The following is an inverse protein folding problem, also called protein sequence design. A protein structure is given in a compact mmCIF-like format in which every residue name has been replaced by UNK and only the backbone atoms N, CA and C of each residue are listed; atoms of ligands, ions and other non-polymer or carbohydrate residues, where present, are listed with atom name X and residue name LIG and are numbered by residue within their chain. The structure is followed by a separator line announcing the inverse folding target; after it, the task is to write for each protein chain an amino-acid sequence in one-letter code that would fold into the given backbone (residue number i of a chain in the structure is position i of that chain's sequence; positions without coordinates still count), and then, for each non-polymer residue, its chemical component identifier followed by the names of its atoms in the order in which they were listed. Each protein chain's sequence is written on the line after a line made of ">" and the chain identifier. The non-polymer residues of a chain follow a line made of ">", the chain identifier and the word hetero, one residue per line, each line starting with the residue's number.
data_IF_336940775055
#
_entry.id   IF_336940775055
#
_cell.length_a   1.000
_cell.length_b   1.000
_cell.length_c   1.000
_cell.angle_alpha   90.00
_cell.angle_beta   90.00
_cell.angle_gamma   90.00
#
_symmetry.space_group_name_H-M   'P 1'
#
loop_
_entity.id
_entity.type
_entity.pdbx_description
1 polymer ?
#
# COMPACT_ATOMS: atom_id res chain seq x y z
N UNK A 1 10.59 24.03 27.69
CA UNK A 1 9.63 22.97 27.44
C UNK A 1 8.71 22.56 26.24
N UNK A 2 8.92 21.37 25.30
CA UNK A 2 8.07 20.98 24.48
C UNK A 2 7.15 20.71 24.76
N UNK A 3 6.11 20.92 24.69
CA UNK A 3 4.76 20.15 24.95
C UNK A 3 4.03 19.56 23.92
N UNK A 4 3.96 18.26 24.26
CA UNK A 4 3.73 16.86 23.15
C UNK A 4 2.25 17.10 23.02
N UNK A 5 1.93 17.30 21.68
CA UNK A 5 0.68 17.69 21.34
C UNK A 5 -0.65 16.42 21.89
N UNK A 6 0.11 15.63 21.55
CA UNK A 6 -0.93 14.43 22.67
C UNK A 6 -1.42 14.31 23.71
N UNK A 7 0.12 14.43 24.41
CA UNK A 7 -0.96 14.53 25.61
C UNK A 7 -1.69 16.10 26.11
N UNK A 8 -1.80 16.72 25.38
CA UNK A 8 -2.61 17.96 25.51
C UNK A 8 -4.00 17.63 24.84
N UNK A 9 -4.08 16.83 23.90
CA UNK A 9 -5.31 16.84 23.40
C UNK A 9 -5.83 15.47 23.99
N UNK A 10 -5.23 14.91 24.84
CA UNK A 10 -5.75 13.60 25.70
C UNK A 10 -6.45 14.05 26.89
N UNK A 11 -5.64 15.49 27.79
CA UNK A 11 -5.77 16.11 28.73
C UNK A 11 -7.35 16.61 28.20
N UNK A 12 -7.78 17.62 27.21
CA UNK A 12 -8.72 18.19 26.81
C UNK A 12 -9.42 16.77 26.73
N UNK A 13 -9.63 16.02 26.02
CA UNK A 13 -10.53 15.01 25.66
C UNK A 13 -11.14 14.14 26.85
N UNK A 14 -10.07 13.71 27.82
CA UNK A 14 -10.83 13.23 29.33
C UNK A 14 -11.46 14.20 30.30
N UNK A 15 -11.45 15.48 29.93
CA UNK A 15 -12.24 16.39 30.49
C UNK A 15 -13.92 16.63 30.22
N UNK A 16 -13.55 16.51 28.72
CA UNK A 16 -14.48 16.35 27.46
C UNK A 16 -15.66 15.29 27.67
N UNK A 17 -15.08 14.15 28.02
CA UNK A 17 -15.56 12.74 28.33
C UNK A 17 -16.11 13.13 30.26
N UNK A 18 -15.51 13.02 31.05
CA UNK A 18 -16.07 13.60 32.28
C UNK A 18 -16.84 14.52 32.20
N UNK A 19 -16.89 15.40 31.86
CA UNK A 19 -18.19 16.69 31.69
C UNK A 19 -19.53 16.01 30.77
N UNK A 20 -19.34 14.58 30.09
CA UNK A 20 -20.36 14.25 29.52
C UNK A 20 -20.86 15.03 28.15
N UNK A 21 -19.40 16.05 27.69
CA UNK A 21 -19.59 16.47 26.47
C UNK A 21 -20.04 15.45 24.99
N UNK A 22 -18.66 14.03 25.68
CA UNK A 22 -18.31 13.31 24.15
C UNK A 22 -18.87 11.81 25.53
N UNK A 23 -18.62 10.73 24.46
CA UNK A 23 -19.10 9.41 25.08
C UNK A 23 -16.93 9.48 24.93
N UNK A 24 -16.97 8.25 25.79
CA UNK A 24 -15.45 7.88 26.12
C UNK A 24 -15.29 6.68 25.24
N UNK A 25 -15.23 6.71 24.32
CA UNK A 25 -14.46 5.38 22.62
C UNK A 25 -13.71 6.45 21.81
N UNK A 26 -12.81 6.13 21.26
CA UNK A 26 -11.66 6.42 20.43
C UNK A 26 -12.51 6.91 19.20
N UNK A 27 -13.66 6.25 19.05
CA UNK A 27 -14.48 6.83 17.53
C UNK A 27 -15.11 8.51 18.14
N UNK A 28 -15.33 8.96 19.37
CA UNK A 28 -16.04 10.12 19.43
C UNK A 28 -14.95 11.03 19.85
N UNK A 29 -13.88 10.45 20.67
CA UNK A 29 -12.81 11.04 20.84
C UNK A 29 -11.72 11.57 19.32
N UNK A 30 -11.77 10.71 18.34
CA UNK A 30 -11.33 10.94 17.29
C UNK A 30 -12.12 12.52 16.41
N UNK A 31 -13.19 12.09 16.68
CA UNK A 31 -14.43 13.03 16.25
C UNK A 31 -14.18 14.34 17.08
N UNK A 32 -13.49 14.21 18.01
CA UNK A 32 -13.81 15.29 18.60
C UNK A 32 -12.81 16.23 18.73
N UNK A 33 -11.47 15.87 19.11
CA UNK A 33 -10.02 16.38 19.01
C UNK A 33 -9.89 16.91 17.24
N UNK A 34 -10.47 15.90 16.09
CA UNK A 34 -10.37 16.46 14.56
C UNK A 34 -11.00 18.13 14.78
N UNK A 35 -11.97 18.44 15.85
CA UNK A 35 -13.27 19.36 15.60
C UNK A 35 -12.03 20.67 16.45
N UNK A 36 -11.18 20.37 17.62
CA UNK A 36 -10.75 21.13 18.39
C UNK A 36 -9.49 21.68 17.47
N UNK A 37 -8.40 20.78 16.56
CA UNK A 37 -7.28 21.06 16.03
C UNK A 37 -8.07 21.80 14.25
N UNK A 38 -9.43 21.95 14.08
CA UNK A 38 -9.67 22.30 12.89
C UNK A 38 -9.70 23.75 13.50
N UNK A 39 -9.84 24.56 14.33
CA UNK A 39 -9.69 25.46 14.78
C UNK A 39 -8.25 26.46 15.25
N UNK A 40 -7.40 25.22 14.55
CA UNK A 40 -5.52 26.12 14.96
C UNK A 40 -5.54 25.64 13.20
N UNK A 41 -6.18 24.59 12.64
CA UNK A 41 -5.39 24.64 11.09
C UNK A 41 -6.04 25.74 10.19
N UNK A 42 -5.17 26.03 9.05
CA UNK A 42 -5.06 27.02 7.87
C UNK A 42 -6.45 26.85 7.06
N UNK A 43 -7.42 27.87 6.56
CA UNK A 43 -8.24 27.60 5.89
C UNK A 43 -7.69 26.69 4.35
N UNK A 44 -8.67 26.02 3.65
CA UNK A 44 -8.03 25.87 2.49
C UNK A 44 -7.77 26.34 1.39
N UNK A 45 -7.80 27.62 1.42
CA UNK A 45 -7.57 28.59 0.63
C UNK A 45 -5.69 29.23 0.84
N UNK A 46 -5.86 29.14 2.47
CA UNK A 46 -4.25 29.73 2.82
C UNK A 46 -3.57 28.64 2.45
N UNK A 47 -3.98 27.43 2.56
CA UNK A 47 -2.71 26.15 2.33
C UNK A 47 -2.54 26.08 0.72
N UNK A 48 -3.52 26.24 0.26
CA UNK A 48 -3.72 26.60 -1.11
C UNK A 48 -2.30 27.26 -2.29
N UNK A 49 -2.90 28.74 -1.65
CA UNK A 49 -1.84 29.92 -1.36
C UNK A 49 -0.39 29.54 -1.09
N UNK A 50 -0.27 29.04 0.07
CA UNK A 50 0.99 28.77 0.43
C UNK A 50 2.45 27.58 -0.29
N UNK A 51 1.25 26.78 -0.65
CA UNK A 51 1.88 25.60 -1.37
C UNK A 51 2.37 25.77 -2.66
N UNK A 52 1.23 26.83 -3.50
CA UNK A 52 1.76 27.42 -4.86
C UNK A 52 2.94 27.97 -4.70
N UNK A 53 3.02 28.99 -3.34
CA UNK A 53 3.99 29.76 -3.49
C UNK A 53 5.40 29.10 -3.02
N UNK A 54 5.49 28.04 -1.99
CA UNK A 54 6.48 27.05 -2.32
C UNK A 54 6.90 26.54 -3.25
N UNK A 55 5.97 26.22 -4.34
CA UNK A 55 6.03 25.50 -5.18
C UNK A 55 6.97 25.69 -6.22
N UNK A 56 6.92 27.21 -6.27
CA UNK A 56 7.59 28.29 -7.22
C UNK A 56 9.14 28.35 -7.13
N UNK A 57 9.31 28.07 -5.76
CA UNK A 57 10.89 27.27 -5.01
C UNK A 57 11.03 26.18 -5.70
N UNK A 58 10.39 24.93 -5.49
CA UNK A 58 10.95 24.12 -5.82
C UNK A 58 9.56 22.95 -5.48
N UNK A 59 9.13 21.93 -6.38
CA UNK A 59 7.71 20.71 -5.74
C UNK A 59 8.03 20.32 -4.52
N UNK A 60 9.60 19.98 -4.08
CA UNK A 60 10.22 19.26 -2.88
C UNK A 60 9.67 20.56 -1.45
N UNK A 61 9.86 21.55 -1.59
CA UNK A 61 9.68 22.72 -0.92
C UNK A 61 8.25 22.85 -0.57
N UNK A 62 7.07 22.82 -1.53
CA UNK A 62 5.79 22.52 -1.53
C UNK A 62 5.49 21.21 -0.78
N UNK A 63 5.68 20.22 -1.19
CA UNK A 63 5.61 18.77 -0.16
C UNK A 63 6.07 18.48 0.75
N UNK A 64 7.00 19.33 1.53
CA UNK A 64 7.97 19.65 2.70
C UNK A 64 6.59 19.68 3.65
N UNK A 65 6.23 21.33 3.25
CA UNK A 65 5.44 22.14 3.64
C UNK A 65 3.87 21.16 4.18
N UNK A 66 3.53 20.88 3.07
CA UNK A 66 1.92 20.19 3.41
C UNK A 66 2.25 18.80 4.02
N UNK A 67 3.19 18.57 3.89
CA UNK A 67 3.45 17.25 4.70
C UNK A 67 3.41 17.90 6.49
N UNK A 68 4.33 18.78 6.36
CA UNK A 68 4.68 19.14 7.70
C UNK A 68 3.54 19.57 8.50
N UNK A 69 2.82 20.51 7.78
CA UNK A 69 1.15 20.95 7.86
C UNK A 69 0.14 19.82 8.41
N UNK A 70 0.24 18.57 7.68
CA UNK A 70 -0.46 17.33 7.54
C UNK A 70 -0.20 16.54 9.19
N UNK A 71 1.04 16.83 9.39
CA UNK A 71 1.26 15.99 11.08
C UNK A 71 0.77 16.85 11.93
N UNK A 72 1.42 18.21 11.87
CA UNK A 72 1.06 19.46 12.80
C UNK A 72 -0.52 19.98 13.12
N UNK A 73 -0.93 19.29 11.93
CA UNK A 73 -2.93 19.67 12.42
C UNK A 73 -3.38 18.42 12.99
N UNK A 74 -2.40 17.29 13.40
CA UNK A 74 -3.03 16.14 13.55
C UNK A 74 -3.69 15.17 12.59
N UNK A 75 -3.88 15.34 11.73
CA UNK A 75 -4.39 14.61 10.57
C UNK A 75 -3.65 13.30 10.20
N UNK A 76 -2.17 13.51 10.44
CA UNK A 76 -1.22 12.51 10.56
C UNK A 76 -1.39 12.21 12.24
N UNK A 77 -1.33 11.06 12.84
CA UNK A 77 -1.27 11.11 14.00
C UNK A 77 -0.04 10.56 14.38
N UNK A 78 1.22 11.54 14.35
CA UNK A 78 2.57 10.55 14.45
C UNK A 78 2.66 9.45 15.89
N UNK A 79 1.57 10.34 16.91
CA UNK A 79 1.56 9.04 18.14
C UNK A 79 1.82 7.92 17.98
N UNK A 80 0.35 7.70 17.30
CA UNK A 80 -0.49 6.16 16.45
C UNK A 80 0.73 5.71 15.30
N UNK A 81 1.28 6.51 14.47
CA UNK A 81 2.41 5.70 13.51
C UNK A 81 3.27 5.00 14.43
N UNK A 82 4.08 6.00 15.11
CA UNK A 82 5.08 5.42 16.06
C UNK A 82 4.72 3.69 16.44
N UNK A 83 3.57 3.63 16.83
CA UNK A 83 3.40 2.09 17.53
C UNK A 83 3.37 1.45 16.73
N UNK A 84 3.84 1.23 15.52
CA UNK A 84 3.65 0.43 14.15
C UNK A 84 5.47 -0.44 14.40
N UNK A 85 5.32 -1.62 14.30
CA UNK A 85 6.38 -2.32 14.46
C UNK A 85 6.74 -2.19 13.03
N UNK A 86 8.07 -2.07 12.88
CA UNK A 86 8.63 -2.09 11.71
C UNK A 86 10.30 -2.64 11.88
N UNK A 87 10.84 -4.13 11.14
CA UNK A 87 12.04 -4.16 10.62
C UNK A 87 11.86 -4.49 9.38
N UNK A 88 13.38 -4.86 9.05
CA UNK A 88 13.79 -5.24 7.53
C UNK A 88 14.62 -6.59 7.26
N UNK A 89 14.33 -7.42 6.57
CA UNK A 89 15.32 -8.51 6.43
C UNK A 89 15.16 -8.57 4.79
N UNK A 90 16.70 -9.39 4.94
CA UNK A 90 17.42 -9.83 3.75
C UNK A 90 16.94 -11.04 2.93
N UNK A 91 16.28 -10.97 1.79
CA UNK A 91 16.23 -11.58 0.90
C UNK A 91 16.85 -12.17 -0.62
N UNK A 92 16.45 -13.56 -1.21
CA UNK A 92 17.37 -13.19 -2.61
C UNK A 92 17.18 -12.17 -3.44
N UNK A 93 16.07 -11.50 -3.27
CA UNK A 93 15.32 -10.29 -4.10
C UNK A 93 15.63 -8.60 -3.63
N UNK A 94 16.70 -8.77 -2.25
CA UNK A 94 17.20 -7.70 -1.66
C UNK A 94 16.24 -7.64 -0.49
N UNK A 95 16.95 -5.95 0.37
CA UNK A 95 15.95 -6.59 1.88
C UNK A 95 14.55 -5.66 1.70
N UNK A 96 13.77 -6.33 2.28
CA UNK A 96 12.57 -6.17 2.40
C UNK A 96 11.87 -5.60 3.78
N UNK A 97 11.00 -4.46 3.28
CA UNK A 97 10.63 -4.07 4.56
C UNK A 97 9.22 -4.85 5.02
N UNK A 98 9.22 -4.73 6.58
CA UNK A 98 8.03 -5.86 6.81
C UNK A 98 7.09 -4.62 8.16
N UNK A 99 6.22 -4.73 8.02
CA UNK A 99 5.31 -3.20 9.21
C UNK A 99 4.36 -4.48 9.95
N UNK A 100 4.19 -4.29 10.83
CA UNK A 100 2.81 -4.70 11.63
C UNK A 100 2.18 -3.23 12.00
N UNK A 101 1.19 -2.90 10.98
CA UNK A 101 -0.04 -1.48 11.63
C UNK A 101 -0.76 -1.35 12.34
N UNK A 102 0.06 -0.66 13.35
CA UNK A 102 -0.92 -0.71 14.97
C UNK A 102 -1.88 1.09 14.48
N UNK A 103 -1.47 1.95 13.52
CA UNK A 103 -1.61 3.30 13.79
C UNK A 103 -3.45 3.07 13.13
N UNK A 104 -3.95 2.14 12.42
CA UNK A 104 -5.27 2.20 12.04
C UNK A 104 -6.03 2.06 13.57
N UNK A 105 -6.70 2.51 14.11
CA UNK A 105 -7.94 2.05 15.01
C UNK A 105 -8.70 0.53 15.37
N UNK A 106 -8.26 -0.35 15.72
CA UNK A 106 -9.24 -1.66 16.19
C UNK A 106 -10.44 -1.30 16.50
N UNK A 107 -11.23 -1.57 15.48
CA UNK A 107 -13.04 -1.24 15.62
C UNK A 107 -13.55 -1.79 17.22
N UNK A 108 -13.69 -0.71 17.82
CA UNK A 108 -14.38 -0.42 19.29
C UNK A 108 -15.63 -1.67 19.16
N UNK A 109 -16.08 -2.36 19.68
CA UNK A 109 -17.38 -3.13 19.75
C UNK A 109 -18.57 -2.16 19.80
N UNK A 110 -18.21 -1.06 20.81
CA UNK A 110 -19.16 0.29 20.79
C UNK A 110 -19.07 1.09 19.04
N UNK A 111 -18.64 1.32 18.81
CA UNK A 111 -18.09 1.79 17.49
C UNK A 111 -18.79 1.12 16.36
N UNK A 112 -18.98 -0.52 16.68
CA UNK A 112 -19.38 -1.30 15.36
C UNK A 112 -21.04 -1.43 15.90
N UNK A 113 -21.88 -1.00 17.13
CA UNK A 113 -23.03 -1.18 17.47
C UNK A 113 -23.69 0.60 16.77
N UNK A 114 -22.83 1.70 17.33
CA UNK A 114 -23.17 2.70 17.06
C UNK A 114 -23.46 2.93 15.65
N UNK A 115 -22.34 2.39 14.53
CA UNK A 115 -22.33 2.09 12.96
C UNK A 115 -23.60 1.38 12.83
N UNK A 116 -23.99 0.29 13.48
CA UNK A 116 -25.24 -0.48 12.59
C UNK A 116 -26.19 0.41 12.95
N UNK A 117 -26.60 1.18 13.60
CA UNK A 117 -27.76 2.15 14.49
C UNK A 117 -27.37 3.75 13.37
N UNK A 118 -26.55 3.48 12.55
CA UNK A 118 -26.33 4.95 12.09
C UNK A 118 -26.98 5.09 10.79
N UNK A 119 -27.70 6.22 10.50
CA UNK A 119 -28.32 6.42 9.02
C UNK A 119 -27.41 6.43 8.50
N UNK A 120 -27.17 5.54 7.12
CA UNK A 120 -26.72 5.70 5.87
C UNK A 120 -26.48 6.48 5.12
N UNK A 121 -25.50 7.33 5.21
CA UNK A 121 -25.24 8.51 4.33
C UNK A 121 -24.53 8.53 3.25
N UNK A 122 -25.09 9.07 2.16
CA UNK A 122 -24.01 9.04 0.84
C UNK A 122 -23.69 10.10 0.80
N UNK A 123 -23.08 10.88 1.49
CA UNK A 123 -22.18 12.10 1.48
C UNK A 123 -21.61 11.97 2.57
N UNK A 124 -20.05 12.39 2.39
CA UNK A 124 -19.28 12.12 0.80
C UNK A 124 -19.93 10.75 0.80
N UNK A 125 -19.76 10.81 -0.62
CA UNK A 125 -20.18 9.17 -1.69
C UNK A 125 -18.90 8.25 -1.01
N UNK A 126 -17.10 8.43 -0.84
CA UNK A 126 -16.43 7.65 -0.54
C UNK A 126 -15.55 8.76 0.60
N UNK A 127 -14.19 8.24 1.32
CA UNK A 127 -13.41 8.44 1.95
C UNK A 127 -12.52 9.57 0.77
N UNK A 128 -12.77 9.29 -0.16
CA UNK A 128 -11.58 9.96 -1.33
C UNK A 128 -12.14 11.15 -1.92
N UNK A 129 -13.83 11.50 -1.58
CA UNK A 129 -14.27 12.74 -2.73
C UNK A 129 -13.86 13.65 -1.81
N UNK A 130 -13.54 14.82 -2.87
CA UNK A 130 -13.43 16.27 -2.36
C UNK A 130 -13.92 16.68 -1.28
N UNK A 131 -15.36 16.52 -0.73
CA UNK A 131 -15.83 16.70 0.17
C UNK A 131 -15.77 16.13 1.61
N UNK A 132 -14.83 15.36 1.74
CA UNK A 132 -13.92 15.07 2.83
C UNK A 132 -12.73 16.05 3.40
N UNK A 133 -12.54 16.78 2.56
CA UNK A 133 -11.93 18.36 3.13
C UNK A 133 -12.96 19.39 4.67
N UNK A 134 -12.34 19.51 5.55
CA UNK A 134 -13.33 19.99 6.38
C UNK A 134 -14.52 19.26 6.58
N UNK A 135 -14.95 18.30 6.54
CA UNK A 135 -16.10 17.52 6.87
C UNK A 135 -15.63 17.20 8.59
N UNK A 136 -17.12 17.18 9.32
CA UNK A 136 -17.25 16.50 10.27
C UNK A 136 -16.73 15.51 10.89
N UNK A 137 -17.31 14.59 10.16
CA UNK A 137 -17.26 12.90 10.03
C UNK A 137 -18.51 12.46 10.69
N UNK A 138 -18.57 11.74 11.09
CA UNK A 138 -20.20 10.78 11.63
C UNK A 138 -19.29 9.37 12.34
N UNK A 139 -20.17 8.75 12.94
CA UNK A 139 -19.27 7.26 13.76
C UNK A 139 -19.36 6.44 13.10
N UNK A 140 -19.67 6.57 11.79
CA UNK A 140 -19.21 5.64 10.36
C UNK A 140 -18.33 6.23 9.28
N UNK A 141 -18.13 7.48 9.52
CA UNK A 141 -17.51 8.28 8.73
C UNK A 141 -16.05 9.05 8.86
N UNK A 142 -14.96 8.65 8.99
CA UNK A 142 -13.72 9.55 9.52
C UNK A 142 -14.36 10.86 9.54
N UNK A 143 -13.45 11.77 10.63
CA UNK A 143 -13.53 12.82 10.86
C UNK A 143 -12.23 13.35 9.65
N UNK A 144 -12.77 14.55 9.56
CA UNK A 144 -11.39 15.56 8.09
C UNK A 144 -11.53 16.86 8.63
N UNK A 145 -12.05 17.50 9.36
CA UNK A 145 -11.94 18.94 9.47
C UNK A 145 -10.76 19.32 10.07
N UNK A 146 -9.54 19.00 10.07
CA UNK A 146 -8.21 19.50 10.09
C UNK A 146 -7.39 18.85 8.62
N UNK A 147 -8.31 17.64 7.83
CA UNK A 147 -7.68 17.57 6.84
C UNK A 147 -7.56 18.47 5.72
N UNK A 148 -6.84 18.49 4.45
CA UNK A 148 -6.61 19.43 3.77
C UNK A 148 -6.10 18.84 2.40
N UNK A 149 -6.54 19.15 1.39
CA UNK A 149 -6.03 18.83 -0.16
C UNK A 149 -5.71 19.71 -0.88
N UNK A 150 -4.56 19.32 -2.11
CA UNK A 150 -4.34 20.25 -3.00
C UNK A 150 -4.58 20.15 -4.32
N UNK A 151 -5.41 20.88 -4.79
CA UNK A 151 -5.75 20.60 -6.27
C UNK A 151 -4.65 20.70 -7.26
N UNK A 152 -4.63 19.57 -7.79
CA UNK A 152 -3.59 19.42 -9.21
C UNK A 152 -4.24 19.51 -10.57
N UNK A 153 -3.78 19.14 -11.92
CA UNK A 153 -4.44 18.80 -12.76
C UNK A 153 -3.28 17.74 -13.27
N UNK A 154 -3.90 16.74 -13.35
CA UNK A 154 -3.74 15.43 -14.10
C UNK A 154 -4.60 15.01 -15.21
N UNK A 155 -3.70 14.75 -16.03
CA UNK A 155 -4.43 14.36 -17.49
C UNK A 155 -5.63 15.31 -17.95
N UNK A 156 -5.07 16.76 -18.10
CA UNK A 156 -6.63 17.63 -18.37
C UNK A 156 -7.60 18.13 -17.69
N UNK A 157 -7.62 17.13 -16.47
CA UNK A 157 -8.58 16.81 -15.62
C UNK A 157 -8.36 17.29 -14.26
N UNK A 158 -9.27 18.21 -12.96
CA UNK A 158 -9.30 18.28 -11.49
C UNK A 158 -9.64 17.24 -11.17
N UNK A 159 -8.06 16.71 -10.19
CA UNK A 159 -7.73 16.12 -9.04
C UNK A 159 -7.34 16.59 -8.25
N UNK A 160 -7.49 15.72 -6.53
CA UNK A 160 -6.91 15.93 -5.48
C UNK A 160 -5.35 15.55 -4.80
N UNK A 161 -4.28 15.83 -4.48
CA UNK A 161 -3.50 15.43 -3.97
C UNK A 161 -3.32 15.95 -2.13
N UNK A 162 -3.10 14.72 -1.45
CA UNK A 162 -3.72 14.25 -0.10
C UNK A 162 -2.21 13.62 0.44
N UNK A 163 -1.60 13.71 1.99
CA UNK A 163 -1.19 12.39 2.36
C UNK A 163 -2.27 11.33 3.06
N UNK A 164 -1.60 10.10 3.29
CA UNK A 164 -2.37 9.25 4.04
C UNK A 164 -2.60 9.64 5.45
N UNK A 165 -2.96 9.42 6.16
CA UNK A 165 -3.13 9.82 7.45
C UNK A 165 -2.45 8.18 8.07
N UNK A 166 -2.33 7.24 7.86
CA UNK A 166 -1.74 5.82 7.88
C UNK A 166 0.01 5.59 7.80
N UNK A 167 0.22 6.28 7.23
CA UNK A 167 1.71 6.48 6.87
C UNK A 167 2.41 5.35 6.92
N UNK A 168 2.09 4.55 5.67
CA UNK A 168 3.19 2.69 5.80
C UNK A 168 4.80 3.61 5.46
N UNK A 169 4.95 4.35 4.75
CA UNK A 169 5.73 4.51 4.22
C UNK A 169 6.53 6.49 4.31
N UNK A 170 7.48 6.91 4.26
CA UNK A 170 7.66 8.07 3.95
C UNK A 170 7.22 8.95 3.30
N UNK A 171 5.92 10.03 3.02
CA UNK A 171 5.66 10.89 2.80
C UNK A 171 4.47 10.22 2.11
N UNK A 172 3.57 9.37 2.14
CA UNK A 172 2.69 8.49 1.74
C UNK A 172 1.36 8.85 1.65
N UNK A 173 1.53 9.11 -0.10
CA UNK A 173 0.48 9.85 -0.31
C UNK A 173 -0.94 9.49 -1.50
N UNK A 174 -2.03 9.98 -1.14
CA UNK A 174 -2.85 9.17 -1.94
C UNK A 174 -3.41 10.72 -3.54
N UNK A 175 -3.29 9.97 -4.81
CA UNK A 175 -3.86 11.18 -5.42
C UNK A 175 -5.20 10.50 -6.35
N UNK A 176 -6.10 11.63 -6.22
CA UNK A 176 -7.98 10.95 -6.54
C UNK A 176 -8.41 11.89 -7.94
N UNK A 177 -8.86 11.35 -8.22
CA UNK A 177 -9.94 12.12 -9.28
C UNK A 177 -10.84 12.83 -8.73
N UNK A 178 -11.36 14.26 -8.93
CA UNK A 178 -11.86 15.10 -8.57
C UNK A 178 -13.46 14.43 -8.56
N UNK A 179 -13.51 13.76 -9.54
CA UNK A 179 -14.89 12.79 -9.77
C UNK A 179 -15.34 11.82 -9.86
N UNK A 180 -16.18 11.54 -8.44
CA UNK A 180 -16.40 9.70 -7.93
C UNK A 180 -16.74 8.83 -9.33
N UNK A 181 -15.74 8.52 -9.73
CA UNK A 181 -15.73 7.39 -10.99
C UNK A 181 -14.44 6.10 -10.58
N UNK A 182 -14.90 5.36 -11.36
CA UNK A 182 -14.43 4.16 -10.96
C UNK A 182 -12.99 3.28 -11.43
N UNK A 183 -12.77 2.99 -10.76
CA UNK A 183 -11.15 2.64 -11.12
C UNK A 183 -11.01 2.11 -12.85
N UNK A 184 -10.19 2.61 -13.57
CA UNK A 184 -9.80 1.30 -14.46
C UNK A 184 -8.47 1.73 -15.11
N UNK A 185 -7.77 0.09 -15.71
CA UNK A 185 -6.09 0.57 -16.45
C UNK A 185 -6.29 0.45 -17.66
N UNK A 186 -5.81 1.90 -18.45
CA UNK A 186 -5.99 1.70 -19.94
C UNK A 186 -4.81 2.95 -19.77
N UNK A 187 -4.83 3.13 -21.19
CA UNK A 187 -3.57 3.53 -21.62
C UNK A 187 -3.49 4.97 -21.26
N UNK A 188 -4.63 5.75 -20.33
CA UNK A 188 -4.60 7.39 -19.41
C UNK A 188 -3.91 6.86 -18.39
N UNK A 189 -4.03 5.49 -17.94
CA UNK A 189 -3.30 5.49 -16.47
C UNK A 189 -2.04 5.80 -16.70
N UNK A 190 -1.65 5.40 -17.47
CA UNK A 190 0.01 5.57 -17.89
C UNK A 190 0.34 7.29 -17.86
N UNK A 191 -1.00 7.78 -18.53
CA UNK A 191 -0.53 9.25 -18.31
C UNK A 191 -1.13 10.10 -17.32
N UNK A 192 -1.65 9.47 -16.75
CA UNK A 192 -1.83 10.42 -15.72
C UNK A 192 -0.70 10.11 -14.24
N UNK A 193 -0.52 8.59 -14.47
CA UNK A 193 1.08 8.14 -13.70
C UNK A 193 2.18 9.46 -13.89
N UNK A 194 2.28 9.85 -15.30
CA UNK A 194 3.56 10.79 -15.41
C UNK A 194 3.31 12.12 -15.11
N UNK A 195 2.11 12.15 -15.46
CA UNK A 195 1.33 13.76 -15.24
C UNK A 195 2.09 14.49 -13.72
N UNK A 196 1.98 12.91 -12.80
CA UNK A 196 1.86 13.51 -11.65
C UNK A 196 3.34 13.35 -11.50
N UNK A 197 4.24 12.32 -11.87
CA UNK A 197 5.73 12.33 -11.45
C UNK A 197 6.30 13.66 -12.07
N UNK A 198 6.33 14.46 -13.16
CA UNK A 198 6.32 15.75 -13.98
C UNK A 198 6.46 16.74 -12.42
N UNK A 199 5.12 16.99 -11.97
CA UNK A 199 4.89 17.75 -11.25
C UNK A 199 5.91 17.58 -9.66
N UNK A 200 5.87 16.24 -9.10
CA UNK A 200 6.59 15.98 -8.32
C UNK A 200 8.00 14.50 -8.61
N UNK A 201 8.72 15.05 -9.46
CA UNK A 201 9.80 14.61 -9.72
C UNK A 201 10.56 13.44 -9.10
N UNK A 202 10.28 13.87 -6.89
CA UNK A 202 10.72 13.04 -6.02
C UNK A 202 10.08 11.77 -5.04
N UNK A 203 8.74 11.91 -5.97
CA UNK A 203 7.70 11.00 -5.88
C UNK A 203 7.82 9.39 -6.54
N UNK A 204 7.08 8.37 -6.59
CA UNK A 204 6.57 8.01 -7.49
C UNK A 204 5.01 8.14 -7.35
N UNK A 205 4.69 7.28 -8.37
CA UNK A 205 3.13 6.87 -8.18
C UNK A 205 2.74 5.63 -9.03
N UNK A 206 1.48 4.89 -8.39
CA UNK A 206 1.63 3.55 -8.73
C UNK A 206 -0.17 3.34 -8.93
N UNK A 207 -0.90 2.41 -9.63
CA UNK A 207 -2.21 2.00 -9.45
C UNK A 207 -2.13 0.50 -9.04
N UNK A 208 -3.58 0.69 -8.01
CA UNK A 208 -3.54 -1.34 -8.18
C UNK A 208 -5.09 -1.43 -8.38
N UNK A 209 -5.44 -1.85 -9.97
CA UNK A 209 -6.26 -2.17 -10.22
C UNK A 209 -7.32 -3.45 -9.57
N UNK A 210 -8.51 -3.38 -9.56
CA UNK A 210 -9.49 -4.88 -9.33
C UNK A 210 -8.91 -5.85 -8.00
N UNK A 211 -7.68 -6.17 -8.05
CA UNK A 211 -7.08 -7.03 -6.76
C UNK A 211 -6.93 -5.93 -5.53
N UNK A 212 -7.08 -5.78 -4.33
CA UNK A 212 -6.51 -5.67 -3.26
C UNK A 212 -6.86 -3.91 -2.95
N UNK A 213 -7.19 -2.99 -3.79
CA UNK A 213 -7.64 -1.71 -3.44
C UNK A 213 -8.77 -1.91 -2.54
N UNK A 214 -8.97 -0.89 -1.73
CA UNK A 214 -9.97 -0.69 -0.70
C UNK A 214 -11.06 0.06 -1.46
N UNK A 215 -10.97 1.00 -2.15
CA UNK A 215 -11.84 2.04 -2.75
C UNK A 215 -11.92 1.44 -4.23
N UNK A 216 -12.31 1.25 -5.11
CA UNK A 216 -12.67 0.55 -5.93
C UNK A 216 -13.37 2.01 -6.96
N UNK A 217 -14.31 2.52 -6.79
CA UNK A 217 -15.35 2.82 -6.63
C UNK A 217 -14.97 4.40 -7.25
N UNK A 218 -13.58 4.58 -7.09
CA UNK A 218 -12.88 6.06 -7.14
C UNK A 218 -12.04 5.87 -7.26
N UNK A 219 -11.57 6.14 -8.84
CA UNK A 219 -10.26 6.66 -9.79
C UNK A 219 -9.51 7.09 -8.55
N UNK A 220 -8.37 6.56 -7.84
CA UNK A 220 -7.17 6.63 -7.52
C UNK A 220 -5.95 6.30 -7.40
N UNK A 221 -5.10 6.84 -7.02
CA UNK A 221 -2.94 5.98 -6.82
C UNK A 221 -2.76 6.42 -5.69
N UNK A 222 -1.91 5.70 -5.34
CA UNK A 222 -1.19 5.92 -3.89
C UNK A 222 0.49 6.18 -4.57
N UNK A 223 1.54 7.03 -3.99
CA UNK A 223 2.64 7.48 -4.05
C UNK A 223 3.06 8.37 -3.01
N UNK A 224 4.81 8.41 -3.06
CA UNK A 224 5.11 8.88 -1.93
C UNK A 224 6.42 9.45 -2.17
N UNK A 225 7.46 9.78 -1.44
CA UNK A 225 8.91 9.69 -1.28
C UNK A 225 9.34 8.57 -0.95
N UNK A 226 9.37 7.58 -1.22
CA UNK A 226 9.72 6.43 -0.79
C UNK A 226 10.85 5.47 -1.75
N UNK A 227 11.88 4.89 -1.73
CA UNK A 227 12.26 3.91 -2.61
C UNK A 227 12.44 2.73 -2.10
N UNK A 228 11.43 1.59 -2.69
CA UNK A 228 11.00 0.18 -2.42
C UNK A 228 12.24 -0.87 -2.43
N UNK A 229 11.99 -1.95 -2.26
CA UNK A 229 13.05 -3.21 -2.41
C UNK A 229 12.90 -3.49 -4.18
N UNK A 230 11.66 -3.58 -4.76
CA UNK A 230 11.14 -3.62 -5.89
C UNK A 230 12.04 -2.47 -6.46
N UNK A 231 12.28 -1.02 -6.66
CA UNK A 231 12.64 -0.02 -7.48
C UNK A 231 14.30 -0.70 -7.30
N UNK A 232 14.58 -0.84 -6.09
CA UNK A 232 15.96 -1.25 -5.97
C UNK A 232 16.45 -2.36 -6.46
N UNK A 233 15.94 -3.58 -6.77
CA UNK A 233 15.78 -4.21 -7.71
C UNK A 233 16.68 -4.10 -9.12
N UNK A 234 17.61 -4.91 -9.67
CA UNK A 234 18.45 -4.72 -10.86
C UNK A 234 17.73 -5.58 -11.89
N UNK A 235 17.50 -5.42 -13.10
CA UNK A 235 17.23 -6.03 -13.74
C UNK A 235 17.91 -7.18 -14.62
N UNK A 236 17.42 -8.08 -14.52
CA UNK A 236 18.61 -10.02 -14.52
C UNK A 236 18.43 -9.80 -16.29
N UNK A 237 17.90 -9.28 -17.05
CA UNK A 237 17.76 -9.73 -18.43
C UNK A 237 17.28 -8.64 -19.18
N UNK A 238 17.67 -7.93 -20.25
CA UNK A 238 16.99 -6.70 -21.44
C UNK A 238 16.72 -7.68 -22.48
N UNK A 239 15.75 -6.90 -22.89
CA UNK A 239 14.86 -7.15 -24.04
C UNK A 239 14.66 -6.04 -25.69
N UNK A 240 14.55 -6.49 -26.79
CA UNK A 240 14.71 -5.26 -27.09
C UNK A 240 13.06 -5.34 -28.21
N UNK A 241 11.94 -4.51 -27.99
CA UNK A 241 11.39 -4.67 -28.54
C UNK A 241 11.12 -3.75 -29.74
N UNK A 242 10.44 -4.81 -30.87
CA UNK A 242 10.24 -3.84 -32.18
C UNK A 242 9.52 -2.43 -31.74
N UNK A 243 9.71 -1.69 -33.30
CA UNK A 243 9.34 -0.15 -32.56
C UNK A 243 9.49 0.26 -31.56
N UNK A 244 10.02 0.18 -30.20
CA UNK A 244 10.79 0.28 -29.39
C UNK A 244 11.97 0.26 -28.86
N UNK A 245 12.92 0.28 -30.16
CA UNK A 245 14.35 0.28 -29.62
C UNK A 245 15.11 1.44 -28.98
N UNK A 246 14.31 2.10 -29.09
CA UNK A 246 14.65 3.45 -27.99
C UNK A 246 14.26 3.47 -26.43
N UNK A 247 14.01 2.44 -26.13
CA UNK A 247 13.33 2.10 -24.76
C UNK A 247 13.99 0.73 -24.11
N UNK A 248 14.88 0.88 -23.10
CA UNK A 248 15.70 0.00 -22.46
C UNK A 248 14.23 -0.82 -21.70
N UNK A 249 14.19 -2.22 -22.04
CA UNK A 249 13.27 -3.35 -21.58
C UNK A 249 14.01 -4.42 -20.61
N UNK A 250 13.82 -4.53 -19.89
CA UNK A 250 14.20 -5.80 -18.75
C UNK A 250 13.32 -6.16 -17.66
N UNK A 251 13.35 -7.63 -17.29
CA UNK A 251 13.07 -8.13 -16.47
C UNK A 251 13.56 -7.87 -15.34
N UNK A 252 12.73 -7.72 -14.18
CA UNK A 252 13.43 -7.05 -12.54
C UNK A 252 13.50 -8.77 -11.72
N UNK A 253 15.01 -8.19 -11.32
CA UNK A 253 15.14 -9.51 -9.80
C UNK A 253 14.19 -9.56 -8.91
N UNK A 254 12.72 -9.96 -9.38
CA UNK A 254 11.49 -9.77 -8.21
C UNK A 254 10.81 -11.36 -7.80
N UNK A 255 9.89 -11.82 -7.19
CA UNK A 255 9.75 -12.70 -6.95
C UNK A 255 8.24 -12.54 -7.97
N UNK A 256 7.37 -11.20 -8.02
CA UNK A 256 6.71 -11.16 -8.86
C UNK A 256 7.49 -10.91 -10.53
N UNK A 257 6.27 -11.31 -11.64
CA UNK A 257 6.99 -10.81 -12.42
C UNK A 257 6.98 -9.87 -13.41
N UNK A 258 7.84 -8.14 -13.35
CA UNK A 258 7.89 -6.91 -13.61
C UNK A 258 8.85 -7.12 -14.87
N UNK A 259 8.07 -6.52 -15.87
CA UNK A 259 9.01 -5.56 -16.80
C UNK A 259 8.91 -4.24 -16.09
N UNK A 260 10.73 -3.90 -16.43
CA UNK A 260 10.74 -2.48 -16.50
C UNK A 260 11.38 -1.68 -17.36
N UNK A 261 10.79 -0.71 -18.17
CA UNK A 261 10.86 0.30 -18.90
C UNK A 261 11.46 1.20 -18.41
N UNK A 262 12.72 1.56 -19.72
CA UNK A 262 13.32 3.14 -18.69
C UNK A 262 13.30 3.77 -20.48
N UNK A 263 13.41 5.23 -19.92
CA UNK A 263 13.44 6.31 -21.72
C UNK A 263 13.59 7.70 -20.57
N UNK A 264 14.05 8.45 -20.98
CA UNK A 264 13.98 9.88 -20.96
C UNK A 264 12.74 10.67 -21.44
N UNK A 265 12.35 9.93 -22.30
CA UNK A 265 10.52 10.14 -23.42
C UNK A 265 9.59 9.65 -22.69
N UNK A 266 9.03 9.50 -21.64
CA UNK A 266 7.76 9.07 -20.85
C UNK A 266 6.97 8.82 -22.11
N UNK A 267 6.39 9.65 -22.75
CA UNK A 267 5.88 9.49 -24.07
C UNK A 267 5.84 8.24 -24.65
N UNK A 268 7.23 7.41 -24.95
CA UNK A 268 7.35 6.52 -25.51
C UNK A 268 7.20 5.30 -24.25
N UNK A 269 7.04 5.68 -22.97
CA UNK A 269 6.82 4.11 -21.86
C UNK A 269 5.02 4.12 -21.63
N UNK A 270 4.66 5.57 -21.95
CA UNK A 270 2.85 5.32 -22.30
C UNK A 270 2.72 4.45 -23.78
N UNK A 271 3.23 4.79 -24.67
CA UNK A 271 2.98 3.92 -25.91
C UNK A 271 3.30 2.37 -25.59
N UNK A 272 4.43 2.12 -24.62
CA UNK A 272 4.98 0.79 -24.81
C UNK A 272 3.93 -0.06 -23.55
N UNK A 273 3.78 0.34 -22.66
CA UNK A 273 2.98 0.32 -21.39
C UNK A 273 1.64 0.21 -21.88
N UNK A 274 0.91 0.73 -22.75
CA UNK A 274 -0.01 0.40 -23.47
C UNK A 274 -0.13 -1.14 -24.31
N UNK A 275 0.55 -1.04 -25.19
CA UNK A 275 1.11 -2.06 -26.16
C UNK A 275 1.30 -3.31 -25.29
N UNK A 276 1.80 -3.15 -23.85
CA UNK A 276 2.15 -3.90 -23.53
C UNK A 276 0.90 -4.72 -22.61
N UNK A 277 -0.07 -3.80 -21.94
CA UNK A 277 -0.90 -4.13 -21.20
C UNK A 277 -2.33 -4.76 -22.29
N UNK A 278 -2.37 -4.48 -23.50
CA UNK A 278 -3.16 -4.51 -24.42
C UNK A 278 -2.78 -6.38 -24.59
N UNK A 279 -1.78 -6.43 -25.35
CA UNK A 279 -0.77 -7.88 -25.13
C UNK A 279 -1.07 -8.56 -24.01
N UNK A 280 -0.77 -7.81 -23.12
CA UNK A 280 -1.25 -8.90 -21.92
C UNK A 280 -2.38 -9.43 -21.38
N UNK A 281 -3.24 -8.41 -21.53
CA UNK A 281 -5.14 -8.80 -21.46
C UNK A 281 -5.74 -9.99 -22.42
N UNK A 282 -5.22 -10.13 -23.80
CA UNK A 282 -5.53 -11.74 -24.18
C UNK A 282 -4.67 -12.46 -24.32
N UNK A 283 -3.47 -12.24 -23.38
CA UNK A 283 -2.31 -13.78 -23.17
C UNK A 283 -2.94 -14.76 -22.55
N UNK A 284 -2.70 -15.89 -23.24
CA UNK A 284 -2.97 -17.30 -22.47
C UNK A 284 -1.94 -18.07 -23.14
N UNK A 285 -1.26 -18.65 -22.28
CA UNK A 285 0.00 -20.16 -22.38
C UNK A 285 -0.33 -21.06 -21.33
N UNK A 286 -1.34 -21.77 -21.92
CA UNK A 286 -2.00 -23.24 -20.88
C UNK A 286 -0.70 -23.96 -20.61
N UNK A 287 0.65 -23.86 -21.39
CA UNK A 287 1.40 -24.41 -20.19
C UNK A 287 2.26 -23.98 -19.25
N UNK A 288 2.40 -22.05 -19.15
CA UNK A 288 2.24 -21.79 -18.10
C UNK A 288 1.02 -21.60 -17.04
N UNK A 289 0.23 -22.03 -16.91
CA UNK A 289 -0.85 -21.67 -16.50
C UNK A 289 -1.44 -20.04 -16.46
N UNK A 290 -1.28 -19.99 -17.52
CA UNK A 290 -1.82 -18.90 -17.96
C UNK A 290 -2.81 -18.39 -18.78
N UNK A 291 -4.40 -18.02 -18.20
CA UNK A 291 -5.44 -17.78 -18.77
C UNK A 291 -5.62 -16.43 -18.83
N UNK A 292 -6.25 -15.79 -19.72
CA UNK A 292 -6.71 -14.76 -20.42
C UNK A 292 -8.28 -14.53 -19.49
N UNK A 293 -8.64 -15.17 -19.54
CA UNK A 293 -10.11 -15.13 -19.09
C UNK A 293 -10.79 -16.96 -19.03
N UNK A 294 -11.81 -16.45 -17.85
CA UNK A 294 -12.26 -18.34 -18.17
C UNK A 294 -13.79 -18.21 -18.13
N UNK A 295 -14.70 -18.84 -19.49
CA UNK A 295 -16.16 -18.12 -19.59
C UNK A 295 -16.59 -17.02 -19.50
N UNK A 296 -15.98 -16.08 -20.25
CA UNK A 296 -15.68 -14.75 -20.08
C UNK A 296 -15.16 -13.52 -19.24
N UNK A 297 -14.71 -14.26 -18.51
CA UNK A 297 -14.28 -13.37 -16.65
C UNK A 297 -13.02 -13.16 -17.07
N UNK A 298 -12.53 -12.12 -17.00
CA UNK A 298 -10.96 -11.58 -17.34
C UNK A 298 -9.93 -11.81 -16.31
N UNK A 299 -9.21 -12.09 -16.43
CA UNK A 299 -7.96 -12.23 -15.24
C UNK A 299 -6.58 -11.66 -15.45
N UNK A 300 -6.29 -11.55 -16.69
CA UNK A 300 -4.86 -10.44 -16.61
C UNK A 300 -5.04 -9.21 -16.46
N UNK A 301 -4.13 -8.50 -15.70
CA UNK A 301 -4.12 -7.27 -15.88
C UNK A 301 -2.47 -6.62 -14.95
N UNK A 302 -2.35 -5.23 -15.07
CA UNK A 302 -1.20 -4.80 -14.83
C UNK A 302 -1.08 -4.48 -13.51
N UNK A 303 -0.14 -3.65 -12.59
CA UNK A 303 -0.21 -3.27 -11.61
C UNK A 303 0.98 -2.49 -11.96
N UNK A 304 0.68 -0.85 -12.75
CA UNK A 304 1.88 0.10 -12.90
C UNK A 304 2.45 0.89 -11.99
N UNK A 305 4.01 1.10 -12.11
CA UNK A 305 4.59 1.80 -10.96
C UNK A 305 5.36 2.62 -11.63
N UNK A 306 5.04 4.38 -11.52
CA UNK A 306 6.24 5.14 -12.44
C UNK A 306 7.23 5.81 -11.15
N UNK A 307 8.07 6.48 -11.87
CA UNK A 307 8.73 7.21 -11.01
C UNK A 307 9.96 8.05 -12.53
N UNK A 308 10.91 8.75 -11.62
CA UNK A 308 11.81 9.40 -11.64
C UNK A 308 12.91 9.68 -11.42
N UNK A 309 13.89 8.67 -12.01
CA UNK A 309 15.92 8.50 -11.67
C UNK A 309 16.55 9.43 -12.22
N UNK A 310 17.13 10.56 -11.59
CA UNK A 310 17.79 11.36 -12.42
C UNK A 310 17.17 12.19 -13.37
N UNK A 311 17.57 11.94 -15.02
CA UNK A 311 16.70 12.12 -15.91
C UNK A 311 16.22 11.77 -16.52
N UNK A 312 15.97 10.26 -15.92
CA UNK A 312 15.02 9.07 -16.79
C UNK A 312 14.05 8.87 -15.76
N UNK A 313 12.99 8.16 -16.80
CA UNK A 313 11.87 7.82 -16.49
C UNK A 313 11.42 6.43 -16.36
N UNK A 314 11.13 5.90 -15.36
CA UNK A 314 10.63 4.27 -14.83
C UNK A 314 9.38 4.08 -15.10
N UNK A 315 9.20 2.77 -15.76
CA UNK A 315 7.27 2.72 -15.57
C UNK A 315 7.92 0.61 -14.94
N UNK A 316 7.39 0.95 -13.99
CA UNK A 316 7.43 -0.95 -13.79
C UNK A 316 6.01 -1.66 -13.99
N UNK A 317 5.89 -2.64 -14.68
CA UNK A 317 4.91 -3.49 -14.87
C UNK A 317 4.27 -4.68 -14.47
N UNK A 318 4.23 -4.88 -13.24
CA UNK A 318 4.23 -6.43 -12.85
C UNK A 318 2.57 -6.78 -13.21
N UNK A 319 2.78 -8.18 -13.46
CA UNK A 319 1.28 -8.55 -14.45
C UNK A 319 0.93 -9.14 -13.13
N UNK A 320 0.07 -9.32 -13.24
CA UNK A 320 -1.26 -10.14 -12.53
C UNK A 320 -2.22 -10.86 -12.98
N UNK A 321 -2.56 -11.73 -12.42
CA UNK A 321 -3.84 -13.03 -12.92
C UNK A 321 -4.37 -13.20 -11.68
N UNK A 322 -5.83 -13.26 -11.70
CA UNK A 322 -7.12 -13.21 -10.70
C UNK A 322 -7.40 -14.51 -10.12
N UNK A 323 -6.68 -15.71 -11.46
CA UNK A 323 -7.64 -16.97 -11.82
C UNK A 323 -7.53 -17.79 -10.43
N UNK A 324 -9.16 -18.55 -10.40
CA UNK A 324 -9.13 -19.13 -9.04
C UNK A 324 -9.68 -20.69 -9.52
N UNK A 325 -8.52 -21.63 -8.38
CA UNK A 325 -9.40 -23.28 -9.11
C UNK A 325 -9.85 -23.57 -7.50
N UNK A 326 -10.35 -24.91 -7.47
CA UNK A 326 -10.62 -25.98 -6.45
C UNK A 326 -9.91 -25.82 -5.45
N UNK A 327 -8.27 -25.57 -5.54
CA UNK A 327 -7.32 -26.08 -4.34
C UNK A 327 -6.80 -24.63 -4.17
N UNK A 328 -6.91 -23.52 -4.83
CA UNK A 328 -6.77 -22.18 -5.02
C UNK A 328 -8.32 -21.39 -4.89
N UNK A 329 -9.12 -21.35 -4.20
CA UNK A 329 -10.51 -20.71 -4.14
C UNK A 329 -9.99 -18.89 -3.94
N UNK A 330 -9.02 -18.42 -3.51
CA UNK A 330 -8.72 -17.20 -3.50
C UNK A 330 -7.82 -16.34 -4.61
N UNK A 331 -7.36 -17.66 -5.55
CA UNK A 331 -6.57 -17.31 -6.14
C UNK A 331 -5.22 -17.94 -6.48
N UNK A 332 -5.09 -18.73 -7.41
CA UNK A 332 -3.49 -19.18 -7.86
C UNK A 332 -2.26 -18.38 -7.69
N UNK A 333 -2.62 -16.81 -7.80
CA UNK A 333 -1.45 -15.96 -7.88
C UNK A 333 -1.44 -15.26 -6.58
N UNK A 334 -2.05 -15.86 -5.25
CA UNK A 334 -2.52 -15.64 -4.44
C UNK A 334 -1.94 -16.28 -3.17
N UNK A 335 -1.89 -15.40 -1.80
CA UNK A 335 -0.69 -15.90 -0.11
C UNK A 335 -1.59 -17.34 -0.03
N UNK A 336 -0.80 -18.66 -0.57
CA UNK A 336 -1.22 -20.05 -0.63
C UNK A 336 -1.49 -20.32 1.47
N UNK A 337 -2.93 -21.24 1.07
CA UNK A 337 -3.22 -21.28 2.57
C UNK A 337 -1.87 -21.63 3.99
N UNK A 338 -1.04 -22.17 2.90
CA UNK A 338 0.32 -22.71 3.99
C UNK A 338 0.74 -21.19 4.55
N UNK A 339 0.71 -20.22 4.54
CA UNK A 339 0.98 -19.03 5.11
C UNK A 339 -0.36 -17.51 5.58
N UNK A 340 -1.68 -18.14 5.52
CA UNK A 340 -2.54 -17.65 5.74
C UNK A 340 -2.67 -17.42 7.48
N UNK A 341 -1.75 -18.24 8.44
CA UNK A 341 -1.30 -18.00 9.91
C UNK A 341 -0.54 -16.17 9.58
N UNK A 342 -0.10 -15.72 8.63
CA UNK A 342 1.00 -14.57 8.65
C UNK A 342 -0.22 -13.27 7.51
N UNK A 343 -0.33 -14.06 6.33
CA UNK A 343 -0.65 -13.31 5.20
C UNK A 343 -2.21 -14.28 4.57
N UNK A 344 -3.54 -14.00 5.00
CA UNK A 344 -4.41 -14.59 3.99
C UNK A 344 -4.75 -13.75 2.87
N UNK A 345 -4.73 -12.33 3.52
CA UNK A 345 -5.63 -11.10 2.06
C UNK A 345 -5.03 -11.16 0.55
N UNK A 346 -5.23 -10.50 -0.35
CA UNK A 346 -4.69 -10.23 -1.25
C UNK A 346 -3.23 -9.06 -1.51
N UNK A 347 -2.06 -9.56 -1.85
CA UNK A 347 -1.78 -8.50 -2.31
C UNK A 347 -1.85 -6.94 -2.53
N UNK A 348 -1.51 -6.14 -1.95
CA UNK A 348 -1.79 -4.81 -2.39
C UNK A 348 -0.89 -4.08 -2.97
N UNK A 349 -1.06 -2.97 -3.38
CA UNK A 349 0.57 -2.28 -4.10
C UNK A 349 1.73 -2.01 -3.17
N UNK A 350 1.11 -1.77 -2.07
CA UNK A 350 2.38 -1.56 -1.00
C UNK A 350 3.08 -2.80 -1.10
N UNK A 351 2.79 -4.12 -1.10
CA UNK A 351 3.37 -5.49 -0.39
C UNK A 351 3.81 -5.84 -1.86
N UNK A 352 3.44 -5.65 -3.42
CA UNK A 352 3.83 -5.69 -4.72
C UNK A 352 5.25 -5.12 -4.99
N UNK A 353 5.39 -4.34 -4.06
CA UNK A 353 6.78 -3.25 -4.19
C UNK A 353 7.70 -3.32 -3.09
N UNK A 354 7.20 -4.53 -1.90
CA UNK A 354 8.51 -4.96 -1.45
C UNK A 354 7.95 -4.44 0.55
N UNK A 355 6.94 -3.93 0.45
CA UNK A 355 6.78 -3.83 1.75
C UNK A 355 5.93 -4.45 2.53
N UNK A 356 5.81 -5.10 3.19
CA UNK A 356 4.54 -6.14 3.84
C UNK A 356 3.70 -5.05 5.39
N UNK A 357 2.69 -4.82 5.01
CA UNK A 357 1.44 -4.63 5.86
C UNK A 357 0.40 -5.62 6.66
N UNK A 358 1.25 -6.22 7.62
CA UNK A 358 0.86 -6.77 8.28
C UNK A 358 0.07 -6.79 9.29
N UNK A 359 -1.41 -7.22 9.48
CA UNK A 359 -2.26 -7.09 10.73
C UNK A 359 -1.83 -7.09 12.34
N UNK A 360 -2.60 -6.41 12.71
CA UNK A 360 -2.23 -5.88 14.03
C UNK A 360 -2.41 -7.33 15.03
N UNK A 361 -3.02 -7.84 14.95
CA UNK A 361 -3.03 -9.49 15.87
C UNK A 361 -1.37 -9.66 15.88
N UNK A 362 -0.81 -9.99 14.66
CA UNK A 362 0.63 -10.52 15.32
C UNK A 362 1.75 -9.90 15.79
N UNK A 363 1.27 -8.82 16.48
CA UNK A 363 2.56 -8.38 17.90
C UNK A 363 1.64 -9.35 18.88
N UNK A 364 0.59 -9.54 19.25
CA UNK A 364 0.61 -9.93 20.31
C UNK A 364 0.82 -11.31 20.11
N UNK A 365 0.05 -11.99 18.77
CA UNK A 365 0.59 -13.47 18.32
C UNK A 365 2.01 -13.80 19.31
N UNK A 366 2.59 -12.66 17.97
CA UNK A 366 4.41 -12.95 18.84
C UNK A 366 5.05 -13.34 19.43
N UNK A 367 4.37 -12.26 20.41
CA UNK A 367 4.94 -12.05 22.04
C UNK A 367 4.67 -13.41 23.21
N UNK A 368 3.21 -13.68 22.56
CA UNK A 368 2.67 -14.81 23.35
C UNK A 368 4.04 -16.49 22.68
N UNK A 369 4.22 -16.61 20.98
CA UNK A 369 5.00 -17.56 20.43
C UNK A 369 6.07 -17.08 20.94
N UNK A 370 6.63 -16.54 21.32
CA UNK A 370 8.01 -15.91 21.08
C UNK A 370 8.30 -16.98 23.16
N UNK A 371 7.20 -16.69 24.25
CA UNK A 371 7.46 -16.75 25.45
C UNK A 371 7.16 -18.45 25.64
N UNK A 372 5.88 -19.15 24.56
CA UNK A 372 5.68 -20.51 24.72
C UNK A 372 6.97 -21.30 23.65
N UNK A 373 8.18 -20.74 23.35
CA UNK A 373 8.85 -21.03 22.56
C UNK A 373 10.38 -21.23 23.12
N UNK A 374 10.11 -20.03 24.08
CA UNK A 374 11.52 -19.86 25.16
C UNK A 374 11.12 -21.20 26.37
N UNK A 375 10.22 -21.11 26.79
CA UNK A 375 9.41 -21.92 27.95
C UNK A 375 9.70 -23.80 26.98
N UNK A 376 8.96 -23.89 26.28
CA UNK A 376 9.48 -24.85 25.29
C UNK A 376 7.50 -25.08 25.57
N UNK A 377 6.54 -24.76 25.42
CA UNK A 377 5.27 -24.86 25.78
C UNK A 377 4.80 -25.49 24.11
N UNK A 378 3.93 -26.30 24.37
CA UNK A 378 3.02 -26.75 23.23
C UNK A 378 2.56 -25.67 22.61
N UNK A 379 2.61 -24.85 21.55
CA UNK A 379 1.79 -23.87 20.58
C UNK A 379 0.28 -24.64 20.58
N UNK A 380 0.37 -25.75 20.18
CA UNK A 380 -1.21 -25.99 20.18
C UNK A 380 -2.27 -26.29 21.03
N UNK A 381 -1.92 -25.83 22.07
CA UNK A 381 -2.86 -25.76 22.98
C UNK A 381 -3.26 -24.03 23.69
N UNK A 382 -2.69 -22.80 23.03
CA UNK A 382 -3.27 -21.76 23.08
C UNK A 382 -3.95 -21.45 22.07
N UNK A 383 -5.24 -21.32 22.00
CA UNK A 383 -6.18 -20.97 20.86
C UNK A 383 -5.74 -20.10 19.73
N UNK A 384 -4.84 -18.65 20.61
CA UNK A 384 -4.49 -17.51 19.85
C UNK A 384 -3.19 -17.58 18.63
N UNK A 385 -1.98 -18.77 19.13
CA UNK A 385 -1.18 -18.66 18.43
C UNK A 385 -1.53 -20.50 17.76
N UNK A 386 -2.24 -21.25 18.13
CA UNK A 386 -2.45 -22.60 16.93
C UNK A 386 -2.17 -22.23 16.08
N UNK A 387 -2.72 -21.73 15.35
CA UNK A 387 -2.70 -21.38 14.17
C UNK A 387 -1.03 -21.73 13.29
N UNK A 388 -0.26 -21.05 14.21
CA UNK A 388 1.48 -20.84 13.87
C UNK A 388 2.42 -22.44 13.86
N UNK A 389 1.55 -23.13 14.87
CA UNK A 389 2.22 -24.67 14.85
C UNK A 389 2.88 -25.21 13.56
N UNK A 390 1.99 -25.43 12.92
CA UNK A 390 2.97 -25.84 11.26
C UNK A 390 3.79 -25.09 11.03
N UNK A 391 3.71 -24.23 10.83
CA UNK A 391 4.63 -22.90 10.50
C UNK A 391 5.90 -23.03 11.39
N UNK A 392 5.85 -22.85 12.89
CA UNK A 392 7.02 -22.99 13.24
C UNK A 392 7.89 -24.01 13.36
N UNK A 393 7.02 -25.48 13.07
CA UNK A 393 8.01 -26.79 13.00
C UNK A 393 8.55 -26.42 11.40
N UNK A 394 8.52 -25.52 10.62
CA UNK A 394 9.05 -25.85 9.27
C UNK A 394 10.60 -25.10 9.38
N UNK A 395 10.82 -24.20 10.81
CA UNK A 395 11.76 -23.36 11.01
C UNK A 395 12.27 -23.91 12.31
N UNK A 396 11.91 -24.33 13.22
CA UNK A 396 12.34 -25.09 14.32
C UNK A 396 13.55 -25.74 14.86
N UNK A 397 13.87 -26.23 13.71
CA UNK A 397 15.10 -27.18 13.77
C UNK A 397 16.57 -26.38 12.55
N UNK A 398 15.91 -25.52 12.48
CA UNK A 398 17.11 -24.64 11.72
C UNK A 398 17.81 -23.74 12.69
N UNK A 399 17.40 -23.90 14.14
CA UNK A 399 18.06 -22.98 15.41
C UNK A 399 18.57 -23.87 16.16
N UNK A 400 19.46 -23.54 17.10
CA UNK A 400 20.39 -24.53 17.93
C UNK A 400 19.12 -24.11 19.78
N UNK A 401 17.86 -24.10 19.56
CA UNK A 401 17.44 -23.34 20.49
C UNK A 401 16.42 -21.60 20.31
N UNK A 402 15.75 -21.48 21.64
CA UNK A 402 15.05 -20.44 21.41
C UNK A 402 15.39 -19.86 23.31
N UNK A 403 15.66 -18.46 23.35
CA UNK A 403 15.96 -17.87 24.51
C UNK A 403 15.48 -16.50 24.46
N UNK A 404 15.32 -15.74 25.39
CA UNK A 404 14.86 -14.23 25.75
C UNK A 404 15.38 -13.91 24.67
N UNK A 405 16.79 -13.66 24.56
CA UNK A 405 17.85 -12.50 23.86
C UNK A 405 17.44 -12.73 22.10
N UNK A 406 16.90 -14.00 21.53
CA UNK A 406 16.65 -14.75 19.92
C UNK A 406 15.41 -14.35 19.77
N UNK A 407 14.95 -15.27 20.28
CA UNK A 407 13.82 -15.63 20.04
C UNK A 407 12.68 -14.48 18.65
N UNK A 408 12.92 -12.53 19.31
CA UNK A 408 11.98 -12.35 18.58
C UNK A 408 12.72 -11.72 17.14
N UNK A 409 13.97 -11.61 17.24
CA UNK A 409 14.46 -11.65 16.09
C UNK A 409 14.60 -13.34 14.96
N UNK A 410 14.70 -14.13 15.79
CA UNK A 410 13.94 -15.15 14.97
C UNK A 410 13.00 -15.28 14.17
N UNK A 411 11.45 -15.01 15.06
CA UNK A 411 10.44 -14.71 14.49
C UNK A 411 10.24 -13.90 13.33
N UNK A 412 10.60 -12.95 13.58
CA UNK A 412 10.93 -11.44 12.52
C UNK A 412 11.78 -11.73 11.44
N UNK A 413 12.79 -12.85 11.09
CA UNK A 413 12.93 -12.95 10.20
C UNK A 413 12.70 -14.16 9.59
N UNK A 414 11.90 -15.21 10.26
CA UNK A 414 10.80 -15.89 9.78
C UNK A 414 9.36 -15.45 9.44
N UNK A 415 8.85 -14.64 9.56
CA UNK A 415 7.57 -13.97 8.96
C UNK A 415 8.42 -12.99 7.73
N UNK A 416 9.72 -12.37 7.48
CA UNK A 416 10.08 -12.25 6.33
C UNK A 416 10.42 -13.00 5.36
N UNK A 417 11.13 -14.26 5.88
CA UNK A 417 10.64 -15.47 4.72
C UNK A 417 8.87 -15.80 4.44
N UNK A 418 8.32 -15.60 5.36
CA UNK A 418 7.07 -15.73 4.49
C UNK A 418 6.09 -14.90 3.93
N UNK A 419 6.45 -13.68 4.17
CA UNK A 419 6.39 -12.62 3.00
C UNK A 419 7.03 -12.95 1.75
N UNK A 420 7.84 -13.32 1.50
CA UNK A 420 9.29 -13.51 0.32
C UNK A 420 8.44 -14.40 -0.72
N UNK A 421 7.99 -15.46 0.58
CA UNK A 421 7.47 -16.99 0.04
C UNK A 421 5.77 -16.76 -0.82
N UNK A 422 5.04 -15.46 -0.01
CA UNK A 422 4.05 -15.04 -0.61
C UNK A 422 3.90 -14.07 -1.92
N UNK A 423 5.04 -13.62 -2.14
CA UNK A 423 5.18 -12.94 -3.34
C UNK A 423 5.85 -13.64 -4.18
N UNK A 424 6.18 -15.10 -4.03
CA UNK A 424 6.72 -15.97 -5.27
C UNK A 424 5.42 -16.38 -5.60
N UNK A 425 4.66 -16.71 -4.38
CA UNK A 425 2.47 -17.43 -4.81
C UNK A 425 2.18 -16.50 -5.45
N UNK A 426 1.98 -14.83 -4.80
CA UNK A 426 1.67 -13.98 -5.92
C UNK A 426 2.45 -14.16 -7.65
N UNK A 427 4.00 -14.29 -8.09
CA UNK A 427 3.98 -14.12 -9.23
C UNK A 427 3.65 -15.21 -10.13
N UNK A 428 3.37 -14.94 -11.29
CA UNK A 428 2.44 -15.26 -12.72
C UNK A 428 3.69 -15.86 -13.17
N UNK A 429 5.32 -15.65 -13.48
CA UNK A 429 6.08 -16.37 -14.15
C UNK A 429 7.00 -16.76 -12.78
N UNK A 430 7.52 -17.88 -12.61
CA UNK A 430 8.01 -18.14 -10.64
C UNK A 430 9.73 -17.93 -11.06
N UNK A 431 10.38 -18.23 -10.27
CA UNK A 431 11.63 -17.63 -10.84
C UNK A 431 12.44 -18.70 -10.64
N UNK A 432 12.11 -19.42 -11.40
CA UNK A 432 12.50 -20.85 -12.04
C UNK A 432 12.92 -20.56 -13.27
N UNK A 433 13.76 -21.61 -14.16
CA UNK A 433 14.02 -21.64 -15.17
C UNK A 433 12.59 -21.93 -16.35
N UNK A 434 12.06 -22.80 -16.17
CA UNK A 434 10.47 -22.77 -16.82
C UNK A 434 9.72 -21.57 -16.73
N UNK A 435 9.60 -21.12 -15.39
CA UNK A 435 9.15 -19.96 -15.21
C UNK A 435 9.99 -18.69 -16.06
N UNK A 436 11.17 -18.20 -15.93
CA UNK A 436 12.18 -17.35 -17.08
C UNK A 436 11.63 -17.88 -18.41
N UNK A 437 11.73 -19.42 -18.94
CA UNK A 437 11.33 -19.46 -20.16
C UNK A 437 10.03 -19.30 -20.72
N UNK A 438 8.56 -19.29 -20.08
CA UNK A 438 7.48 -18.67 -20.39
C UNK A 438 7.63 -17.40 -20.30
N UNK A 439 8.24 -16.52 -19.38
CA UNK A 439 8.18 -15.53 -19.55
C UNK A 439 8.69 -14.41 -20.58
N UNK A 440 10.00 -15.08 -21.19
CA UNK A 440 10.09 -14.61 -21.96
C UNK A 440 9.02 -15.27 -23.84
N UNK A 441 8.53 -16.23 -23.55
CA UNK A 441 7.49 -16.58 -24.39
C UNK A 441 6.46 -15.36 -25.00
N UNK A 442 5.94 -14.44 -23.45
CA UNK A 442 4.75 -13.53 -23.78
C UNK A 442 5.97 -12.49 -24.57
N UNK A 443 7.06 -11.91 -24.13
CA UNK A 443 7.85 -10.94 -23.97
C UNK A 443 7.84 -11.32 -25.46
N UNK A 444 8.53 -12.39 -26.59
CA UNK A 444 8.63 -12.09 -27.59
C UNK A 444 7.22 -12.38 -28.56
N UNK A 445 5.94 -12.38 -27.95
CA UNK A 445 4.40 -11.60 -28.55
C UNK A 445 4.47 -9.95 -28.64
N UNK A 446 5.53 -9.12 -28.35
CA UNK A 446 5.03 -7.88 -27.95
C UNK A 446 6.18 -7.18 -29.12
#
# INVERSE_FOLDING_TARGET
>A
ETIELETVLAGLLDEACKRGIIEDSIVYRDLFDTKIMNCLTPRPAQVQAEFAKRYEVSPKEATDYFYKLSQDSDYIRRYRVKKDRKWKVDSAYGEIDITINLSKPEKDPKAIAAAKNAKASSYPKCQLCVENEGYAGLVNHPARENHRIIPITVNDSAWGFQYSPYVYYNEHCIVFNGEHTPMKIEKQTFVKLFDFVKLFPHYFLADLPIVGGSILSHDHFQGGNYTFAMAKAPMEETFTIKNFEDVEVGIVKWPLSVLRLRSTDESRLIELGAHILDAWRGYTDEAAFVFANTDGEPHNTITPIARKVGDTYELDLALRNNITTEEHPLGVYHPHAQWHNIKKENIGLIEVMGLAVLPSRLKEEMEILADYLVEGKNIRENEKIEKHADWVETFRGKYDGFTKENVMEILEKEVGIVFTNVLEDAGVYKCTEEGRIAFKRFIETL
#
